data_IF_650230636732
#
_entry.id   IF_650230636732
#
_cell.length_a   1.000
_cell.length_b   1.000
_cell.length_c   1.000
_cell.angle_alpha   90.00
_cell.angle_beta   90.00
_cell.angle_gamma   90.00
#
_symmetry.space_group_name_H-M   'P 1'
#
loop_
_entity.id
_entity.type
_entity.pdbx_description
1 polymer ?
#
# COMPACT_ATOMS: atom_id res chain seq x y z
N UNK A 1 20.13 14.31 7.73
CA UNK A 1 18.65 13.94 8.06
C UNK A 1 17.99 15.18 9.27
N UNK A 2 16.36 15.61 8.40
CA UNK A 2 15.95 16.02 9.12
C UNK A 2 14.95 15.55 10.23
N UNK A 3 14.77 16.40 11.19
CA UNK A 3 13.62 16.17 12.00
C UNK A 3 12.66 16.94 12.15
N UNK A 4 11.17 16.36 12.39
CA UNK A 4 9.87 17.27 12.77
C UNK A 4 9.40 16.65 14.23
N UNK A 5 9.35 17.45 14.82
CA UNK A 5 8.42 17.42 16.27
C UNK A 5 7.04 18.10 15.82
N UNK A 6 5.94 16.59 16.11
CA UNK A 6 4.69 17.05 15.92
C UNK A 6 4.42 16.36 17.30
N UNK A 7 2.90 17.45 17.41
CA UNK A 7 1.97 16.62 18.67
C UNK A 7 0.60 16.16 18.42
N UNK A 8 0.26 14.78 18.99
CA UNK A 8 -1.03 14.70 18.62
C UNK A 8 -2.45 15.80 19.03
N UNK A 9 -3.00 16.38 18.32
CA UNK A 9 -4.05 16.69 18.60
C UNK A 9 -4.74 15.88 19.54
N UNK A 10 -5.86 16.67 20.43
CA UNK A 10 -7.23 16.18 21.20
C UNK A 10 -8.08 15.28 20.55
N UNK A 11 -8.03 15.34 19.10
CA UNK A 11 -8.43 14.58 17.68
C UNK A 11 -7.98 13.31 17.65
N UNK A 12 -6.34 13.25 17.82
CA UNK A 12 -5.47 11.94 17.39
C UNK A 12 -5.35 12.10 16.32
N UNK A 13 -5.39 13.95 15.47
CA UNK A 13 -4.77 14.23 14.50
C UNK A 13 -3.24 14.81 14.65
N UNK A 14 -2.59 13.98 13.49
CA UNK A 14 -1.35 14.32 13.42
C UNK A 14 -1.05 15.25 11.99
N UNK A 15 -0.41 16.75 12.00
CA UNK A 15 -0.49 17.64 11.05
C UNK A 15 0.95 17.48 10.28
N UNK A 16 0.91 17.24 9.05
CA UNK A 16 2.43 17.05 8.14
C UNK A 16 2.70 18.55 7.87
N UNK A 17 3.99 18.97 8.27
CA UNK A 17 4.40 20.42 8.01
C UNK A 17 4.60 20.15 6.55
N UNK A 18 4.67 21.55 6.14
CA UNK A 18 4.51 21.95 4.61
C UNK A 18 5.98 22.02 3.98
N UNK A 19 7.05 21.32 4.86
CA UNK A 19 8.06 21.11 3.70
C UNK A 19 8.17 19.74 3.87
N UNK A 20 7.52 18.94 4.18
CA UNK A 20 7.43 17.71 4.78
C UNK A 20 6.75 16.86 3.56
N UNK A 21 5.31 17.94 3.39
CA UNK A 21 4.46 17.36 2.11
C UNK A 21 4.95 17.43 0.66
N UNK A 22 5.67 18.67 0.54
CA UNK A 22 6.61 19.14 -0.88
C UNK A 22 7.30 18.42 -1.07
N UNK A 23 8.03 17.74 0.31
CA UNK A 23 9.26 16.96 -0.08
C UNK A 23 8.90 15.13 -0.26
N UNK A 24 7.47 14.82 0.18
CA UNK A 24 7.28 13.47 -0.12
C UNK A 24 5.82 13.59 -1.05
N UNK A 25 5.84 15.16 -2.09
CA UNK A 25 5.24 15.41 -3.20
C UNK A 25 3.09 14.86 -2.77
N UNK A 26 3.08 15.14 -1.82
CA UNK A 26 1.68 15.05 -0.77
C UNK A 26 1.09 16.21 -1.29
N UNK A 27 -0.67 15.80 -1.77
CA UNK A 27 -1.43 16.46 -2.28
C UNK A 27 -2.95 16.18 -1.58
N UNK A 28 -3.74 17.59 -0.82
CA UNK A 28 -5.34 17.16 -0.09
C UNK A 28 -5.67 15.49 -0.96
N UNK A 29 -5.96 14.51 -0.41
CA UNK A 29 -6.34 13.23 -1.12
C UNK A 29 -5.68 12.46 -1.24
N UNK A 30 -4.40 12.34 -0.71
CA UNK A 30 -3.83 11.09 -0.73
C UNK A 30 -3.90 10.47 0.03
N UNK A 31 -3.76 8.88 -0.40
CA UNK A 31 -3.99 7.99 0.97
C UNK A 31 -2.41 7.43 1.54
N UNK A 32 -2.82 7.18 2.55
CA UNK A 32 -1.40 6.91 3.69
C UNK A 32 -1.55 5.28 4.25
N UNK A 33 -0.52 4.73 3.85
CA UNK A 33 -0.87 3.54 5.06
C UNK A 33 0.28 3.67 6.23
N UNK A 34 -0.19 3.52 7.15
CA UNK A 34 0.61 3.02 8.84
C UNK A 34 0.76 1.56 9.03
N UNK A 35 2.19 1.21 8.90
CA UNK A 35 2.75 0.25 9.13
C UNK A 35 3.71 0.41 10.70
N UNK A 36 3.40 -1.05 11.06
CA UNK A 36 4.66 -0.94 12.37
C UNK A 36 5.72 -1.77 12.37
N UNK A 37 6.75 -1.82 12.19
CA UNK A 37 8.10 -2.35 11.81
C UNK A 37 9.06 -2.15 13.08
N UNK A 38 9.65 -3.13 14.15
CA UNK A 38 10.16 -3.00 15.11
C UNK A 38 9.76 -2.47 16.19
N UNK A 39 8.34 -1.85 16.34
CA UNK A 39 7.82 -0.82 17.12
C UNK A 39 7.81 0.49 16.60
N UNK A 40 8.42 0.45 15.51
CA UNK A 40 8.27 1.86 14.88
C UNK A 40 7.60 2.54 13.94
N UNK A 41 6.57 3.55 13.65
CA UNK A 41 5.43 3.58 13.34
C UNK A 41 6.55 4.17 11.91
N UNK A 42 6.05 3.36 10.76
CA UNK A 42 6.17 3.45 9.43
C UNK A 42 4.89 4.07 8.53
N UNK A 43 5.34 5.59 8.01
CA UNK A 43 4.58 6.01 7.41
C UNK A 43 4.41 6.15 6.00
N UNK A 44 3.60 5.22 4.88
CA UNK A 44 4.15 5.59 3.58
C UNK A 44 3.07 6.20 2.76
N UNK A 45 3.34 7.32 1.84
CA UNK A 45 1.84 7.92 1.09
C UNK A 45 1.80 6.20 -0.22
N UNK A 46 0.64 6.58 -0.30
CA UNK A 46 -0.49 5.86 -1.75
C UNK A 46 -0.57 7.15 -3.04
N UNK A 47 0.43 8.01 -2.91
CA UNK A 47 0.52 9.16 -3.94
C UNK A 47 1.02 8.58 -5.16
N UNK A 48 1.57 7.39 -5.51
CA UNK A 48 1.74 6.58 -7.21
C UNK A 48 0.82 6.65 -7.80
N UNK A 49 1.00 7.11 -9.14
CA UNK A 49 -0.05 5.94 -10.05
C UNK A 49 0.78 5.50 -10.97
N UNK A 50 -0.34 3.91 -10.72
CA UNK A 50 -0.21 2.98 -11.13
C UNK A 50 0.48 3.20 -12.82
N UNK A 51 0.33 3.80 -13.46
CA UNK A 51 0.71 4.65 -15.13
C UNK A 51 2.32 4.80 -14.59
N UNK A 52 2.87 5.70 -13.52
CA UNK A 52 3.97 5.93 -13.03
C UNK A 52 4.42 4.26 -13.15
N UNK A 53 4.43 3.11 -12.69
CA UNK A 53 4.95 2.31 -12.49
C UNK A 53 5.09 1.40 -13.70
N UNK A 54 4.18 1.86 -14.61
CA UNK A 54 4.18 1.00 -16.11
C UNK A 54 5.86 1.08 -16.25
N UNK A 55 6.48 -0.32 -16.69
CA UNK A 55 8.15 -0.08 -17.64
C UNK A 55 8.77 -0.59 -16.36
N UNK A 56 8.75 -0.12 -15.32
CA UNK A 56 9.75 -0.96 -13.81
C UNK A 56 9.59 -1.84 -13.81
N UNK A 57 8.77 -3.19 -13.86
CA UNK A 57 8.83 -4.59 -14.42
C UNK A 57 9.90 -4.80 -15.63
N UNK A 58 10.92 -5.25 -15.29
CA UNK A 58 11.65 -5.15 -16.91
C UNK A 58 11.54 -6.38 -17.53
N UNK A 59 12.30 -6.84 -18.17
CA UNK A 59 12.01 -8.59 -19.30
C UNK A 59 11.62 -9.30 -18.22
N UNK A 60 10.67 -10.16 -18.74
CA UNK A 60 10.20 -10.83 -17.64
C UNK A 60 11.10 -12.33 -17.58
N UNK A 61 11.83 -12.65 -15.75
CA UNK A 61 12.72 -13.42 -16.33
C UNK A 61 12.78 -14.93 -17.28
N UNK A 62 11.11 -15.58 -16.83
CA UNK A 62 10.57 -16.24 -17.58
C UNK A 62 10.66 -16.17 -19.00
N UNK A 63 10.72 -14.86 -19.81
CA UNK A 63 9.70 -14.97 -20.91
C UNK A 63 8.47 -14.36 -20.80
N UNK A 64 7.88 -14.29 -22.13
CA UNK A 64 6.34 -13.64 -21.89
C UNK A 64 5.37 -15.06 -22.04
N UNK A 65 4.73 -14.79 -20.88
CA UNK A 65 3.50 -15.53 -20.36
C UNK A 65 2.63 -15.79 -21.41
N UNK A 66 1.55 -16.78 -22.14
CA UNK A 66 0.45 -16.69 -22.82
C UNK A 66 -0.83 -16.59 -21.75
N UNK A 67 -1.51 -15.88 -21.79
CA UNK A 67 -3.04 -15.76 -21.32
C UNK A 67 -3.34 -17.18 -20.67
N UNK A 68 -3.20 -18.07 -21.69
CA UNK A 68 -3.61 -19.30 -20.98
C UNK A 68 -2.60 -19.95 -19.85
N UNK A 69 -1.41 -19.79 -19.51
CA UNK A 69 -1.08 -19.89 -18.41
C UNK A 69 -1.01 -18.81 -17.69
N UNK A 70 -1.56 -18.08 -17.01
CA UNK A 70 -2.08 -17.05 -16.47
C UNK A 70 -3.07 -17.66 -15.56
N UNK A 71 -3.94 -17.96 -16.50
CA UNK A 71 -5.51 -18.32 -15.98
C UNK A 71 -5.05 -19.38 -15.23
N UNK A 72 -4.26 -20.74 -15.84
CA UNK A 72 -3.99 -21.78 -15.12
C UNK A 72 -3.23 -21.55 -14.17
N UNK A 73 -2.34 -20.51 -13.60
CA UNK A 73 -1.75 -20.32 -12.87
C UNK A 73 -2.43 -19.09 -11.34
N UNK A 74 -3.38 -18.48 -12.22
CA UNK A 74 -4.33 -18.22 -11.42
C UNK A 74 -5.19 -19.22 -10.44
N UNK A 75 -5.79 -20.29 -11.23
CA UNK A 75 -6.63 -21.37 -10.56
C UNK A 75 -5.96 -22.02 -9.75
N UNK A 76 -4.56 -22.00 -9.84
CA UNK A 76 -3.59 -22.98 -9.31
C UNK A 76 -3.38 -22.48 -8.13
N UNK A 77 -3.31 -21.31 -7.90
CA UNK A 77 -2.38 -20.55 -6.52
C UNK A 77 -3.68 -19.26 -6.12
N UNK A 78 -4.76 -19.11 -6.62
CA UNK A 78 -6.21 -18.44 -6.20
C UNK A 78 -6.53 -19.58 -5.12
N UNK A 79 -6.66 -20.53 -5.09
CA UNK A 79 -7.19 -21.74 -4.41
C UNK A 79 -6.35 -22.15 -3.07
N UNK A 80 -5.22 -21.73 -3.60
CA UNK A 80 -4.34 -21.91 -2.32
C UNK A 80 -4.36 -20.66 -1.34
N UNK A 81 -4.61 -19.25 -1.49
CA UNK A 81 -4.25 -18.34 -0.90
C UNK A 81 -5.89 -17.88 -0.16
N UNK A 82 -6.85 -17.93 -1.10
CA UNK A 82 -8.40 -18.06 -0.39
C UNK A 82 -8.70 -18.78 0.74
N UNK A 83 -8.10 -19.59 1.52
CA UNK A 83 -7.83 -20.28 2.68
C UNK A 83 -7.27 -19.86 4.16
N UNK A 84 -6.09 -18.89 3.21
CA UNK A 84 -5.44 -18.02 4.34
C UNK A 84 -5.57 -17.19 4.45
N UNK A 85 -6.29 -16.36 3.59
CA UNK A 85 -7.63 -15.28 4.23
C UNK A 85 -8.69 -15.42 4.64
N UNK A 86 -8.73 -16.17 6.19
CA UNK A 86 -10.22 -16.23 6.61
C UNK A 86 -9.64 -15.37 8.09
N UNK A 87 -10.90 -13.76 7.79
CA UNK A 87 -10.49 -13.22 8.55
C UNK A 87 -11.59 -11.80 8.34
N UNK A 88 -12.01 -12.04 6.94
CA UNK A 88 -13.24 -11.11 6.51
C UNK A 88 -14.54 -11.28 6.96
N UNK A 89 -14.86 -11.64 7.91
CA UNK A 89 -16.38 -11.88 8.23
C UNK A 89 -17.34 -10.78 8.08
N UNK A 90 -17.89 -10.91 7.41
CA UNK A 90 -19.32 -9.67 6.33
C UNK A 90 -20.13 -9.29 7.94
N UNK A 91 -20.24 -9.45 8.87
CA UNK A 91 -20.76 -9.92 9.92
C UNK A 91 -20.35 -8.23 10.70
N UNK A 92 -19.11 -8.17 10.49
CA UNK A 92 -18.71 -6.95 10.98
C UNK A 92 -18.86 -5.33 10.16
N UNK A 93 -19.54 -5.40 9.20
CA UNK A 93 -19.71 -3.82 8.28
C UNK A 93 -21.02 -3.47 8.71
N UNK A 94 -21.75 -4.51 9.92
CA UNK A 94 -23.31 -3.38 10.04
C UNK A 94 -23.19 -3.37 12.33
N UNK A 95 -22.36 -2.23 12.18
CA UNK A 95 -22.50 -1.92 13.62
C UNK A 95 -22.55 0.30 13.34
#
# INVERSE_FOLDING_TARGET
>A
MRVWDVTISAKGQITIPKELREQLTLSPGDQMVFSVVDGEIVITPKNIDLKDLAGFLGTPPNGRSTLEEIDETVVRTAGANALSANGNDPSDIAA
#
